data_IF_881655035360
#
_entry.id   IF_881655035360
#
_cell.length_a   1.000
_cell.length_b   1.000
_cell.length_c   1.000
_cell.angle_alpha   90.00
_cell.angle_beta   90.00
_cell.angle_gamma   90.00
#
_symmetry.space_group_name_H-M   'P 1'
#
loop_
_entity.id
_entity.type
_entity.pdbx_description
1 polymer ?
#
# COMPACT_ATOMS: atom_id res chain seq x y z
N UNK A 1 4.47 0.17 -25.80
CA UNK A 1 4.73 1.89 -24.77
C UNK A 1 4.48 1.09 -23.65
N UNK A 2 4.43 0.92 -22.19
CA UNK A 2 3.20 1.39 -21.00
C UNK A 2 2.69 2.34 -20.77
N UNK A 3 1.40 2.06 -20.76
CA UNK A 3 0.74 2.65 -19.93
C UNK A 3 0.84 3.60 -18.91
N UNK A 4 0.24 4.91 -17.97
CA UNK A 4 0.55 5.24 -17.27
C UNK A 4 0.61 4.31 -15.63
N UNK A 5 -0.62 3.61 -16.18
CA UNK A 5 -1.22 2.75 -14.72
C UNK A 5 -0.58 1.38 -14.93
N UNK A 6 -0.13 0.99 -16.07
CA UNK A 6 0.90 -0.56 -15.86
C UNK A 6 2.44 0.37 -15.77
N UNK A 7 3.11 1.20 -16.12
CA UNK A 7 4.37 1.76 -15.49
C UNK A 7 3.93 2.12 -13.88
N UNK A 8 3.02 2.38 -13.72
CA UNK A 8 3.05 2.61 -11.93
C UNK A 8 2.68 1.20 -10.72
N UNK A 9 1.86 0.46 -11.54
CA UNK A 9 1.70 -0.79 -10.87
C UNK A 9 3.06 -1.64 -10.76
N UNK A 10 3.68 -1.63 -12.09
CA UNK A 10 5.06 -2.84 -12.27
C UNK A 10 5.87 -1.97 -11.49
N UNK A 11 6.06 -0.30 -11.25
CA UNK A 11 7.01 -0.17 -10.39
C UNK A 11 7.12 0.02 -8.74
N UNK A 12 5.66 -0.23 -8.41
CA UNK A 12 5.50 -0.42 -7.08
C UNK A 12 5.33 -1.93 -6.23
N UNK A 13 5.25 -2.93 -7.63
CA UNK A 13 5.45 -4.39 -7.51
C UNK A 13 6.79 -4.68 -7.51
N UNK A 14 7.51 -3.90 -8.36
CA UNK A 14 8.64 -3.90 -8.20
C UNK A 14 9.76 -3.44 -6.90
N UNK A 15 9.48 -2.42 -6.21
CA UNK A 15 9.47 -1.99 -5.06
C UNK A 15 9.39 -3.09 -3.72
N UNK A 16 8.19 -3.97 -4.05
CA UNK A 16 7.88 -4.95 -3.09
C UNK A 16 8.90 -5.82 -3.19
N UNK A 17 8.82 -6.61 -4.53
CA UNK A 17 9.79 -7.59 -4.61
C UNK A 17 11.32 -6.97 -4.45
N UNK A 18 11.84 -6.07 -4.48
CA UNK A 18 12.93 -5.70 -4.13
C UNK A 18 13.13 -5.88 -2.88
N UNK A 19 12.12 -5.44 -1.81
CA UNK A 19 11.94 -5.28 -0.75
C UNK A 19 11.99 -6.47 0.36
N UNK A 20 10.93 -7.34 -0.62
CA UNK A 20 11.53 -9.20 0.33
C UNK A 20 12.90 -9.32 0.23
N UNK A 21 13.15 -9.00 -1.48
CA UNK A 21 15.08 -9.95 -1.56
C UNK A 21 15.88 -9.24 -0.05
N UNK A 22 15.73 -7.75 -0.13
CA UNK A 22 16.51 -7.68 0.68
C UNK A 22 16.55 -7.48 2.48
N UNK A 23 15.09 -7.81 2.91
CA UNK A 23 15.15 -7.87 4.24
C UNK A 23 16.13 -9.44 4.93
N UNK A 24 15.96 -10.48 4.20
CA UNK A 24 16.47 -11.59 4.75
C UNK A 24 18.87 -11.45 4.38
N UNK A 25 18.92 -10.24 3.51
CA UNK A 25 20.46 -9.31 3.48
C UNK A 25 20.49 -9.01 5.18
N UNK A 26 19.75 -7.52 4.69
CA UNK A 26 19.26 -6.90 5.87
C UNK A 26 19.75 -7.19 7.49
N UNK A 27 18.72 -8.33 7.33
CA UNK A 27 18.59 -8.98 8.96
C UNK A 27 19.54 -9.17 9.57
N UNK A 28 20.93 -9.89 8.94
CA UNK A 28 21.98 -9.97 9.09
C UNK A 28 22.89 -9.32 9.89
N UNK A 29 22.25 -8.05 9.70
CA UNK A 29 23.40 -6.93 10.53
C UNK A 29 22.45 -5.82 11.07
N UNK A 30 21.01 -6.86 11.69
CA UNK A 30 20.06 -6.45 12.50
C UNK A 30 19.06 -5.08 12.05
N UNK A 31 18.91 -4.95 10.46
CA UNK A 31 17.98 -4.25 10.32
C UNK A 31 16.81 -4.60 9.49
N UNK A 32 15.94 -4.26 10.12
CA UNK A 32 14.37 -4.70 9.07
C UNK A 32 14.23 -3.44 8.35
N UNK A 33 13.18 -4.35 7.20
CA UNK A 33 12.80 -3.72 5.97
C UNK A 33 11.50 -4.08 5.92
N UNK A 34 10.51 -3.05 6.05
CA UNK A 34 9.40 -3.30 5.60
C UNK A 34 8.24 -2.65 4.47
N UNK A 35 6.81 -3.06 4.29
CA UNK A 35 6.25 -1.70 3.45
C UNK A 35 4.93 -2.02 3.83
N UNK A 36 4.20 -1.19 3.50
CA UNK A 36 2.94 -0.33 3.99
C UNK A 36 2.31 -0.12 2.61
N UNK A 37 1.34 -0.83 2.08
CA UNK A 37 0.36 -0.57 1.21
C UNK A 37 -1.23 -0.53 1.48
N UNK A 38 -0.70 1.17 0.83
CA UNK A 38 -2.60 1.98 1.53
C UNK A 38 -3.04 1.81 0.14
N UNK A 39 -4.86 1.99 0.60
CA UNK A 39 -5.46 1.61 -0.33
C UNK A 39 -5.89 3.60 -0.70
N UNK A 40 -6.72 3.65 -1.32
CA UNK A 40 -8.02 4.86 -1.06
C UNK A 40 -7.63 5.75 -0.25
N UNK A 41 -6.96 6.57 -0.06
CA UNK A 41 -6.62 7.60 1.18
C UNK A 41 -6.55 8.70 0.56
N UNK A 42 -7.62 9.50 1.96
CA UNK A 42 -7.64 11.04 1.63
C UNK A 42 -6.73 11.95 1.55
N UNK A 43 -6.38 12.45 0.88
CA UNK A 43 -5.30 13.44 0.23
C UNK A 43 -5.84 14.35 -0.27
N UNK A 44 -5.02 15.53 -0.41
CA UNK A 44 -5.17 16.59 -1.45
C UNK A 44 -5.40 16.06 -3.03
N UNK A 45 -4.21 15.32 -3.14
CA UNK A 45 -4.26 14.38 -4.79
C UNK A 45 -5.51 13.74 -5.03
N UNK A 46 -6.18 12.80 -3.89
CA UNK A 46 -7.38 11.87 -3.92
C UNK A 46 -8.63 12.89 -4.38
N UNK A 47 -8.44 14.72 -3.75
CA UNK A 47 -9.52 15.09 -3.88
C UNK A 47 -9.38 15.64 -5.28
N UNK A 48 -8.08 16.00 -5.58
CA UNK A 48 -8.47 16.37 -6.95
C UNK A 48 -9.06 15.40 -8.35
N UNK A 49 -8.67 14.16 -8.19
CA UNK A 49 -9.03 13.02 -8.88
C UNK A 49 -10.66 12.88 -8.62
N UNK A 50 -10.90 13.15 -7.33
CA UNK A 50 -12.86 12.86 -7.24
C UNK A 50 -13.08 14.30 -8.25
N UNK A 51 -12.86 15.55 -8.17
CA UNK A 51 -13.28 16.57 -8.77
C UNK A 51 -12.98 16.83 -10.20
N UNK A 52 -12.07 15.53 -10.64
CA UNK A 52 -11.87 15.41 -12.18
C UNK A 52 -13.33 15.10 -12.76
N UNK A 53 -14.10 15.16 -14.06
CA UNK A 53 -14.96 14.39 -14.32
C UNK A 53 -14.59 13.45 -14.99
N UNK A 54 -13.39 13.51 -15.33
CA UNK A 54 -13.31 11.68 -16.00
C UNK A 54 -12.96 10.51 -15.16
N UNK A 55 -12.24 10.77 -13.73
CA UNK A 55 -11.75 10.21 -12.78
C UNK A 55 -12.77 9.99 -11.73
N UNK A 56 -13.74 10.58 -10.99
CA UNK A 56 -14.07 11.12 -10.19
C UNK A 56 -14.98 9.54 -9.75
N UNK A 57 -15.90 9.16 -10.85
CA UNK A 57 -16.52 7.75 -10.68
C UNK A 57 -15.92 6.93 -10.53
N UNK A 58 -14.74 6.95 -11.37
CA UNK A 58 -13.57 5.47 -11.38
C UNK A 58 -13.21 5.35 -10.02
N UNK A 59 -13.23 6.64 -9.17
CA UNK A 59 -12.56 6.35 -7.94
C UNK A 59 -13.78 6.08 -6.53
N UNK A 60 -14.51 7.20 -7.05
CA UNK A 60 -15.48 6.59 -5.87
C UNK A 60 -16.47 5.11 -5.93
N UNK A 61 -16.29 4.28 -7.33
CA UNK A 61 -16.39 3.43 -7.50
C UNK A 61 -15.32 2.23 -7.00
N UNK A 62 -14.21 2.56 -6.85
CA UNK A 62 -13.34 1.62 -6.58
C UNK A 62 -13.89 0.89 -5.17
N UNK A 63 -13.23 -0.49 -5.87
CA UNK A 63 -13.92 -1.38 -4.49
C UNK A 63 -13.27 -1.38 -3.51
N UNK A 64 -13.92 -1.12 -2.48
CA UNK A 64 -13.51 -1.33 -1.15
C UNK A 64 -14.49 -2.07 0.26
N UNK A 65 -13.77 -2.87 0.46
CA UNK A 65 -15.22 -3.85 0.98
C UNK A 65 -15.94 -3.19 2.69
N UNK A 66 -15.07 -2.30 3.16
CA UNK A 66 -15.14 -1.85 4.39
C UNK A 66 -15.74 -0.09 4.10
N UNK A 67 -15.68 -0.03 2.85
CA UNK A 67 -15.96 1.44 2.65
C UNK A 67 -14.99 2.59 2.74
N UNK A 68 -15.63 3.45 1.66
CA UNK A 68 -14.83 5.01 2.49
C UNK A 68 -13.23 4.89 1.95
N UNK A 69 -12.78 5.73 2.44
CA UNK A 69 -11.59 6.08 2.19
C UNK A 69 -10.61 6.29 3.45
N UNK A 70 -9.29 5.60 3.46
CA UNK A 70 -8.84 5.65 4.90
C UNK A 70 -8.40 7.02 4.76
N UNK A 71 -8.31 7.80 6.39
CA UNK A 71 -7.45 8.63 6.77
C UNK A 71 -6.31 8.86 6.77
N UNK A 72 -5.53 9.33 6.64
CA UNK A 72 -4.19 9.39 6.55
C UNK A 72 -3.41 8.88 7.85
N UNK A 73 -4.14 9.27 8.86
CA UNK A 73 -3.70 8.73 10.87
C UNK A 73 -3.83 7.42 10.41
N UNK A 74 -4.65 6.67 9.96
CA UNK A 74 -4.72 5.05 9.82
C UNK A 74 -3.56 4.53 9.08
N UNK A 75 -3.22 5.46 7.57
CA UNK A 75 -1.29 4.95 7.36
C UNK A 75 -0.45 5.26 8.05
N UNK A 76 -0.01 6.87 8.72
CA UNK A 76 0.43 6.58 9.38
C UNK A 76 0.50 5.88 10.17
N UNK A 77 0.24 5.41 11.44
CA UNK A 77 -0.38 4.28 12.62
C UNK A 77 -0.04 2.61 12.29
N UNK A 78 -0.18 2.36 10.52
CA UNK A 78 0.59 1.39 10.39
C UNK A 78 2.66 2.05 10.19
N UNK A 79 2.47 2.52 9.27
CA UNK A 79 4.19 3.45 9.33
C UNK A 79 4.43 3.06 10.73
N UNK A 80 3.95 3.48 11.89
CA UNK A 80 4.75 3.88 13.02
C UNK A 80 4.53 2.76 14.17
N UNK A 81 4.20 1.71 13.60
CA UNK A 81 3.51 -0.02 14.10
C UNK A 81 5.40 -0.65 13.60
N UNK A 82 5.91 -0.56 11.98
CA UNK A 82 6.93 -0.62 11.95
C UNK A 82 7.96 -0.09 12.14
N UNK A 83 8.26 0.67 12.56
CA UNK A 83 9.30 1.76 13.36
C UNK A 83 9.18 1.65 14.51
N UNK A 84 8.38 1.05 15.03
CA UNK A 84 8.66 0.84 16.61
C UNK A 84 9.07 -0.87 17.00
N UNK A 85 9.45 -0.95 18.06
CA UNK A 85 9.57 -1.98 18.97
C UNK A 85 9.01 -3.23 18.74
N UNK A 86 7.40 -2.74 19.04
CA UNK A 86 6.27 -4.05 18.68
C UNK A 86 6.55 -4.63 17.64
N UNK A 87 7.16 -4.03 16.42
CA UNK A 87 7.40 -5.26 15.43
C UNK A 87 8.61 -5.54 15.26
N UNK A 88 9.21 -5.57 16.41
CA UNK A 88 10.80 -6.24 16.21
C UNK A 88 11.36 -7.93 15.44
N UNK A 89 9.97 -8.23 15.42
CA UNK A 89 10.35 -9.33 14.87
C UNK A 89 9.51 -9.81 13.50
N UNK A 90 9.43 -7.83 12.99
CA UNK A 90 9.15 -7.99 11.60
C UNK A 90 10.10 -7.87 10.51
N UNK A 91 9.81 -8.63 9.55
CA UNK A 91 11.01 -8.19 8.08
C UNK A 91 10.87 -8.76 7.18
N UNK A 92 10.84 -8.03 5.85
CA UNK A 92 10.35 -8.62 5.06
C UNK A 92 8.54 -8.45 4.81
N UNK A 93 7.70 -7.90 5.48
CA UNK A 93 6.49 -7.92 5.27
C UNK A 93 5.85 -6.70 4.82
N UNK A 94 4.33 -7.01 4.65
CA UNK A 94 3.65 -6.15 3.74
C UNK A 94 2.66 -6.25 4.33
N UNK A 95 2.12 -5.00 4.48
CA UNK A 95 0.66 -4.72 5.55
C UNK A 95 -0.36 -3.93 4.97
N UNK A 96 -1.12 -4.20 4.47
CA UNK A 96 -2.26 -3.62 3.11
C UNK A 96 -3.32 -3.37 4.17
N UNK A 97 -3.09 -1.58 4.23
CA UNK A 97 -4.10 -0.73 4.39
C UNK A 97 -5.27 0.11 3.80
N UNK A 98 -5.80 -0.87 3.23
CA UNK A 98 -6.30 -0.43 2.20
C UNK A 98 -7.86 -1.22 2.68
N UNK A 99 -8.57 -1.32 3.32
CA UNK A 99 -10.08 -1.68 3.49
C UNK A 99 -10.39 -2.64 2.88
N UNK A 100 -9.66 -3.78 2.84
CA UNK A 100 -9.94 -5.09 2.25
C UNK A 100 -9.58 -5.22 0.51
N UNK A 101 -9.37 -4.28 0.11
CA UNK A 101 -9.47 -4.49 -1.43
C UNK A 101 -8.46 -5.34 -2.25
N UNK A 102 -7.07 -5.22 -1.60
CA UNK A 102 -6.68 -6.74 -2.39
C UNK A 102 -7.17 -7.97 -1.94
N UNK A 103 -7.85 -8.10 -0.92
CA UNK A 103 -7.91 -9.61 -0.58
C UNK A 103 -9.06 -10.03 -1.64
N UNK A 104 -10.09 -8.52 -1.85
CA UNK A 104 -10.89 -8.89 -2.45
C UNK A 104 -10.25 -9.31 -3.66
N UNK A 105 -9.57 -8.69 -4.39
CA UNK A 105 -8.76 -9.15 -5.84
C UNK A 105 -7.77 -9.76 -6.06
N UNK A 106 -7.64 -10.39 -5.07
CA UNK A 106 -6.20 -11.59 -4.74
C UNK A 106 -6.34 -12.52 -3.58
N UNK A 107 -7.82 -12.69 -3.89
CA UNK A 107 -8.03 -14.08 -2.49
C UNK A 107 -7.04 -14.95 -2.13
N UNK A 108 -6.36 -15.34 -3.50
CA UNK A 108 -5.44 -16.67 -3.67
C UNK A 108 -4.00 -16.03 -3.44
N UNK A 109 -3.59 -15.05 -3.46
CA UNK A 109 -2.33 -14.73 -3.57
C UNK A 109 -2.16 -13.50 -2.37
N UNK A 110 -1.05 -13.97 -1.55
CA UNK A 110 -0.79 -13.00 -0.57
C UNK A 110 1.37 -13.46 -0.35
#
# INVERSE_FOLDING_TARGET
TLDGFQAYGGSKNAVVRWMRKLAPVWAKDGVRINAVAPGTTQTPLLQAGLDDPLWGDAIRNFPVPLGGFADPQQIASALAFFLGEESSFCTGSVLFVDGGTDALMRPDKF
#
